data_IF_586404026313
#
_entry.id   IF_586404026313
#
_cell.length_a   1.000
_cell.length_b   1.000
_cell.length_c   1.000
_cell.angle_alpha   90.00
_cell.angle_beta   90.00
_cell.angle_gamma   90.00
#
_symmetry.space_group_name_H-M   'P 1'
#
loop_
_entity.id
_entity.type
_entity.pdbx_description
1 polymer ?
#
# COMPACT_ATOMS: atom_id res chain seq x y z
N UNK A 1 -1.54 9.04 -3.06
CA UNK A 1 -0.76 8.16 -1.59
C UNK A 1 -0.52 6.70 -2.05
N UNK A 2 0.30 6.41 -1.69
CA UNK A 2 1.25 4.69 -1.06
C UNK A 2 1.30 4.69 0.02
N UNK A 3 1.07 3.20 0.13
CA UNK A 3 1.11 2.69 1.32
C UNK A 3 1.27 1.10 1.82
N UNK A 4 2.77 0.91 2.79
CA UNK A 4 2.93 -0.05 2.48
C UNK A 4 2.55 -0.91 3.64
N UNK A 5 2.24 -2.18 4.20
CA UNK A 5 1.51 -2.85 5.78
C UNK A 5 2.08 -3.99 5.63
N UNK A 6 2.28 -4.47 6.36
CA UNK A 6 2.94 -5.80 6.97
C UNK A 6 1.49 -6.55 7.80
N UNK A 7 1.03 -7.77 7.07
CA UNK A 7 -0.42 -8.49 7.99
C UNK A 7 0.03 -9.16 9.30
N UNK A 8 1.65 -9.07 9.39
CA UNK A 8 1.78 -9.50 10.91
C UNK A 8 2.43 -8.65 12.31
N UNK A 9 2.16 -7.25 11.22
CA UNK A 9 2.54 -6.20 12.34
C UNK A 9 2.32 -5.97 13.83
N UNK A 10 2.82 -6.57 14.66
CA UNK A 10 2.73 -6.81 16.08
C UNK A 10 2.44 -4.69 16.56
N UNK A 11 2.74 -4.28 16.00
CA UNK A 11 2.68 -2.95 16.85
C UNK A 11 1.68 -1.75 16.62
N UNK A 12 1.28 -2.33 14.85
CA UNK A 12 0.29 -1.61 14.16
C UNK A 12 -0.43 -2.57 13.44
N UNK A 13 -1.72 -3.71 13.99
CA UNK A 13 -2.07 -5.06 13.36
C UNK A 13 -2.63 -4.23 12.07
N UNK A 14 -2.56 -5.41 11.15
CA UNK A 14 -3.25 -5.05 10.02
C UNK A 14 -4.87 -4.89 10.23
N UNK A 15 -5.11 -5.47 10.76
CA UNK A 15 -7.15 -5.57 11.45
C UNK A 15 -7.72 -4.27 12.27
N UNK A 16 -6.36 -3.40 13.01
CA UNK A 16 -6.41 -2.87 13.55
C UNK A 16 -6.39 -3.46 15.06
N UNK A 17 -6.94 -2.57 15.86
CA UNK A 17 -7.75 -3.48 17.74
C UNK A 17 -8.31 -2.24 18.70
N UNK A 18 -8.41 -2.14 19.49
CA UNK A 18 -8.55 -0.75 19.98
C UNK A 18 -8.38 0.32 20.00
N UNK A 19 -7.14 0.39 20.01
CA UNK A 19 -6.11 1.78 19.83
C UNK A 19 -5.99 2.18 18.11
N UNK A 20 -6.13 0.86 17.32
CA UNK A 20 -5.71 1.18 15.89
C UNK A 20 -6.17 1.01 14.74
N UNK A 21 -7.43 1.86 13.87
CA UNK A 21 -7.81 1.32 12.61
C UNK A 21 -7.47 0.47 12.24
N UNK A 22 -7.88 -0.42 11.38
CA UNK A 22 -7.31 -1.20 10.37
C UNK A 22 -6.84 -0.41 9.29
N UNK A 23 -5.97 -1.17 8.16
CA UNK A 23 -5.35 -0.83 7.15
C UNK A 23 -6.69 -0.51 5.99
N UNK A 24 -7.36 -1.34 5.90
CA UNK A 24 -7.87 -1.23 5.26
C UNK A 24 -9.69 0.30 5.52
N UNK A 25 -9.73 0.39 6.41
CA UNK A 25 -10.47 1.76 6.93
C UNK A 25 -9.73 2.97 7.20
N UNK A 26 -8.55 2.67 6.91
CA UNK A 26 -7.85 3.72 6.70
C UNK A 26 -7.66 3.74 4.93
N UNK A 27 -7.46 3.06 4.79
CA UNK A 27 -7.32 2.85 2.91
C UNK A 27 -9.05 3.83 2.50
N UNK A 28 -9.86 3.12 3.21
CA UNK A 28 -10.99 3.77 2.87
C UNK A 28 -11.68 4.95 3.45
N UNK A 29 -10.97 5.68 4.59
CA UNK A 29 -10.79 6.85 4.81
C UNK A 29 -10.35 7.88 3.37
N UNK A 30 -9.39 7.53 3.05
CA UNK A 30 -8.23 7.94 2.47
C UNK A 30 -9.21 8.27 0.79
N UNK A 31 -9.84 6.90 0.24
CA UNK A 31 -10.99 7.07 -1.09
C UNK A 31 -11.89 7.40 -0.65
N UNK A 32 -12.62 7.68 0.13
CA UNK A 32 -13.58 8.58 0.51
C UNK A 32 -13.29 9.75 0.34
N UNK A 33 -12.39 10.57 1.41
CA UNK A 33 -11.56 11.98 1.57
C UNK A 33 -11.37 12.49 -0.27
N UNK A 34 -11.04 11.58 -0.77
CA UNK A 34 -10.49 12.01 -2.08
C UNK A 34 -11.09 11.96 -3.37
N UNK A 35 -12.48 11.31 -2.70
CA UNK A 35 -13.85 10.78 -3.74
C UNK A 35 -13.52 10.23 -5.01
N UNK A 36 -12.42 9.11 -4.53
CA UNK A 36 -12.08 7.69 -5.31
C UNK A 36 -13.19 7.24 -5.41
N UNK A 37 -13.68 6.15 -6.45
CA UNK A 37 -14.71 5.44 -6.34
C UNK A 37 -14.02 3.96 -6.07
N UNK A 38 -14.69 3.10 -5.22
CA UNK A 38 -14.26 1.85 -4.88
C UNK A 38 -14.66 0.55 -5.98
N UNK A 39 -15.07 0.93 -6.80
CA UNK A 39 -15.48 0.37 -8.14
C UNK A 39 -14.24 0.40 -9.45
N UNK A 40 -12.86 1.51 -8.87
CA UNK A 40 -11.62 1.18 -9.39
C UNK A 40 -10.46 0.27 -9.24
N UNK A 41 -11.11 -0.58 -7.79
CA UNK A 41 -10.34 -1.21 -7.29
C UNK A 41 -9.80 -2.56 -8.88
N UNK A 42 -8.05 -2.12 -8.56
CA UNK A 42 -6.99 -3.23 -9.66
C UNK A 42 -6.71 -4.24 -8.34
N UNK A 43 -6.48 -5.12 -7.50
CA UNK A 43 -5.46 -5.95 -7.26
C UNK A 43 -5.01 -6.94 -8.30
N UNK A 44 -3.95 -6.67 -7.59
CA UNK A 44 -2.64 -7.45 -8.29
C UNK A 44 -1.74 -8.15 -7.27
N UNK A 45 -1.42 -9.55 -7.59
CA UNK A 45 -0.81 -10.92 -6.55
C UNK A 45 0.97 -10.40 -7.28
N UNK A 46 2.04 -10.54 -6.53
CA UNK A 46 3.09 -9.89 -7.17
C UNK A 46 3.73 -10.62 -6.11
N UNK A 47 5.25 -11.52 -7.04
CA UNK A 47 6.19 -12.25 -5.94
C UNK A 47 5.63 -13.30 -5.75
N UNK A 48 4.86 -13.92 -6.56
CA UNK A 48 4.35 -15.51 -6.37
C UNK A 48 2.88 -15.46 -5.37
N UNK A 49 2.58 -14.48 -4.94
CA UNK A 49 1.67 -14.03 -3.59
C UNK A 49 1.98 -13.26 -2.32
N UNK A 50 3.28 -13.13 -2.29
CA UNK A 50 4.00 -12.63 -1.08
C UNK A 50 3.31 -11.23 -0.77
N UNK A 51 3.46 -10.44 -1.90
CA UNK A 51 2.69 -9.22 -1.95
C UNK A 51 1.19 -9.22 -2.58
N UNK A 52 0.21 -8.32 -2.22
CA UNK A 52 -0.59 -8.15 -2.97
C UNK A 52 -0.75 -6.41 -2.89
N UNK A 53 -0.96 -5.96 -4.13
CA UNK A 53 -0.93 -4.54 -4.30
C UNK A 53 -2.50 -4.40 -5.12
N UNK A 54 -2.94 -3.57 -4.07
CA UNK A 54 -3.97 -3.03 -4.31
C UNK A 54 -4.36 -1.34 -5.12
N UNK A 55 -4.99 -1.07 -6.51
CA UNK A 55 -4.56 0.13 -7.02
C UNK A 55 -5.93 0.88 -6.90
N UNK A 56 -6.77 2.06 -6.64
CA UNK A 56 -7.38 2.87 -6.90
C UNK A 56 -7.18 4.46 -7.47
N UNK A 57 -8.34 4.55 -8.45
CA UNK A 57 -7.93 5.93 -9.44
C UNK A 57 -9.42 6.65 -9.76
N UNK A 58 -9.30 7.29 -10.35
CA UNK A 58 -10.00 8.66 -10.76
C UNK A 58 -10.93 9.32 -9.43
N UNK A 59 -10.17 9.73 -8.71
CA UNK A 59 -10.40 10.90 -7.43
C UNK A 59 -10.44 12.21 -7.89
N UNK A 60 -10.29 12.80 -7.15
CA UNK A 60 -10.74 14.35 -7.57
C UNK A 60 -9.37 14.56 -8.12
N UNK A 61 -8.82 15.60 -9.21
CA UNK A 61 -7.01 15.94 -9.14
C UNK A 61 -6.23 14.55 -10.01
N UNK A 62 -7.51 13.97 -10.29
CA UNK A 62 -6.71 12.80 -10.43
C UNK A 62 -5.85 11.95 -9.66
N UNK A 63 -6.73 11.94 -7.96
CA UNK A 63 -6.13 10.96 -7.13
C UNK A 63 -5.80 9.66 -7.18
N UNK A 64 -4.63 8.88 -6.77
CA UNK A 64 -4.75 7.81 -6.51
C UNK A 64 -4.48 7.29 -5.08
N UNK A 65 -4.49 6.20 -5.14
CA UNK A 65 -4.45 5.23 -3.51
C UNK A 65 -3.84 3.92 -4.05
N UNK A 66 -2.49 3.82 -3.29
CA UNK A 66 -1.70 2.25 -3.78
C UNK A 66 -1.68 1.68 -2.15
N UNK A 67 -2.17 0.59 -1.86
CA UNK A 67 -1.36 -0.27 -0.96
C UNK A 67 -0.89 -1.72 -1.09
N UNK A 68 0.30 -1.31 -0.76
CA UNK A 68 1.10 -2.65 -0.50
C UNK A 68 0.66 -3.41 0.28
N UNK A 69 0.24 -4.27 0.58
CA UNK A 69 0.03 -5.76 1.72
C UNK A 69 1.18 -6.62 1.62
N UNK A 70 2.39 -6.50 2.68
CA UNK A 70 3.57 -7.43 2.69
C UNK A 70 2.58 -8.93 3.22
N UNK A 71 2.68 -9.92 2.48
CA UNK A 71 2.18 -11.21 3.23
C UNK A 71 3.53 -11.76 3.73
N UNK A 72 4.56 -11.92 3.47
CA UNK A 72 5.62 -12.16 3.06
C UNK A 72 6.88 -11.46 2.86
N UNK A 73 7.99 -11.80 3.71
CA UNK A 73 9.23 -10.85 3.61
C UNK A 73 10.13 -11.99 3.96
N UNK A 74 11.39 -12.49 2.87
CA UNK A 74 12.48 -13.44 3.00
C UNK A 74 11.78 -14.76 3.81
N UNK A 75 10.80 -14.70 3.34
CA UNK A 75 10.09 -16.08 3.65
C UNK A 75 9.50 -16.10 5.47
N UNK A 76 9.07 -15.08 5.58
CA UNK A 76 8.85 -14.93 6.88
C UNK A 76 7.20 -13.83 6.95
N UNK A 77 6.33 -13.88 8.05
CA UNK A 77 5.35 -13.05 7.66
C UNK A 77 5.73 -11.66 8.00
N UNK A 78 5.19 -10.80 7.02
CA UNK A 78 5.51 -9.33 6.98
C UNK A 78 4.83 -8.65 8.53
N UNK A 79 6.17 -8.07 8.96
CA UNK A 79 5.52 -7.30 10.15
C UNK A 79 6.23 -5.81 10.47
N UNK A 80 6.46 -5.69 11.75
CA UNK A 80 6.63 -4.19 11.96
C UNK A 80 8.09 -3.39 11.16
N UNK A 81 8.14 -3.40 10.22
CA UNK A 81 9.81 -3.08 9.56
C UNK A 81 9.41 -2.21 8.43
N UNK A 82 10.78 -1.28 8.23
CA UNK A 82 11.08 -0.99 7.17
C UNK A 82 11.21 -2.15 5.62
N UNK A 83 10.30 -2.65 4.82
CA UNK A 83 10.37 -3.68 4.18
C UNK A 83 11.86 -3.30 3.03
N UNK A 84 12.73 -4.36 2.58
CA UNK A 84 13.79 -4.69 1.80
C UNK A 84 13.83 -5.64 0.92
N UNK A 85 12.81 -6.43 0.60
CA UNK A 85 12.50 -7.42 -0.77
C UNK A 85 12.09 -6.68 -1.69
N UNK A 86 12.61 -7.33 -2.56
CA UNK A 86 12.41 -6.84 -3.77
C UNK A 86 10.93 -6.70 -3.98
N UNK A 87 9.80 -6.50 -4.69
CA UNK A 87 8.86 -6.19 -5.21
C UNK A 87 8.93 -5.98 -6.67
N UNK A 88 8.92 -7.17 -7.41
CA UNK A 88 8.75 -7.56 -9.00
C UNK A 88 10.48 -6.66 -9.18
N UNK A 89 11.37 -7.37 -8.45
CA UNK A 89 12.56 -6.70 -9.13
C UNK A 89 12.95 -5.87 -8.16
N UNK A 90 11.97 -4.90 -7.83
CA UNK A 90 11.99 -3.03 -7.19
C UNK A 90 12.53 -3.12 -5.90
N UNK A 91 13.08 -2.43 -5.45
CA UNK A 91 12.95 -2.13 -3.71
C UNK A 91 11.88 -1.51 -3.79
N UNK A 92 10.90 -1.94 -2.08
CA UNK A 92 10.43 -0.53 -2.12
C UNK A 92 10.77 1.02 -1.55
N UNK A 93 11.60 1.19 -1.56
CA UNK A 93 12.36 2.36 -1.69
C UNK A 93 12.27 3.64 -3.03
N UNK A 94 12.25 2.09 -4.03
CA UNK A 94 12.63 2.86 -5.50
C UNK A 94 11.31 2.47 -6.06
N UNK A 95 10.06 2.16 -5.20
CA UNK A 95 8.90 2.38 -5.63
C UNK A 95 8.50 3.21 -5.63
N UNK A 96 8.52 3.44 -3.81
CA UNK A 96 8.03 5.38 -3.25
C UNK A 96 8.73 6.33 -4.12
N UNK A 97 10.26 6.01 -4.44
CA UNK A 97 10.54 7.30 -4.92
C UNK A 97 10.44 7.61 -6.64
N UNK A 98 9.66 6.03 -7.25
CA UNK A 98 9.20 6.57 -8.41
C UNK A 98 7.82 6.75 -8.65
N UNK A 99 7.15 6.28 -7.23
CA UNK A 99 5.99 7.14 -6.66
C UNK A 99 5.57 8.49 -7.20
N UNK A 100 7.18 9.29 -5.88
CA UNK A 100 7.03 10.51 -5.84
C UNK A 100 7.36 11.28 -6.99
N UNK A 101 8.21 10.69 -7.81
CA UNK A 101 8.64 11.15 -8.75
C UNK A 101 8.08 11.93 -10.02
N UNK A 102 6.89 10.87 -10.35
CA UNK A 102 5.22 10.99 -11.22
C UNK A 102 5.02 12.16 -10.62
N UNK A 103 4.76 12.62 -9.28
CA UNK A 103 3.58 14.05 -8.73
C UNK A 103 4.82 15.10 -9.13
N UNK A 104 6.23 14.73 -8.70
CA UNK A 104 7.11 16.37 -8.73
C UNK A 104 6.88 16.89 -10.13
N UNK A 105 6.22 17.38 -10.44
CA UNK A 105 6.33 18.44 -11.55
C UNK A 105 7.61 19.35 -11.48
N UNK A 106 7.97 19.24 -12.68
CA UNK A 106 9.39 19.74 -12.94
C UNK A 106 9.46 21.25 -12.31
N UNK A 107 10.15 21.44 -11.61
CA UNK A 107 10.75 22.70 -10.78
C UNK A 107 11.42 23.47 -11.99
#
# INVERSE_FOLDING_TARGET
>A
MIHFHGIADDVLPYNGNEDYQSVQSTIHSSLFHNHIPDTSLVTTELNGGDVTREFYTGGSENTSVVLYTIHSEYGKPGGHVWFTDDIEGSSPNKIMWDFLSAYSQND
#
